data_IF_746408996576
#
_entry.id   IF_746408996576
#
_cell.length_a   1.000
_cell.length_b   1.000
_cell.length_c   1.000
_cell.angle_alpha   90.00
_cell.angle_beta   90.00
_cell.angle_gamma   90.00
#
_symmetry.space_group_name_H-M   'P 1'
#
loop_
_entity.id
_entity.type
_entity.pdbx_description
1 polymer ?
#
# COMPACT_ATOMS: atom_id res chain seq x y z
N UNK A 1 20.11 -10.46 -4.59
CA UNK A 1 19.13 -9.45 -3.57
C UNK A 1 18.90 -10.54 -2.53
N UNK A 2 19.16 -10.29 -1.56
CA UNK A 2 18.74 -10.95 0.01
C UNK A 2 17.33 -11.36 -0.15
N UNK A 3 16.91 -12.53 0.05
CA UNK A 3 15.64 -13.19 0.33
C UNK A 3 14.84 -12.82 1.21
N UNK A 4 14.98 -11.37 1.73
CA UNK A 4 13.68 -10.68 2.85
C UNK A 4 12.58 -11.25 1.87
N UNK A 5 11.52 -12.15 2.23
CA UNK A 5 10.35 -11.85 1.35
C UNK A 5 9.54 -11.02 2.33
N UNK A 6 8.66 -10.25 1.47
CA UNK A 6 8.14 -9.17 2.25
C UNK A 6 6.83 -9.34 2.93
N UNK A 7 6.50 -9.83 3.69
CA UNK A 7 5.00 -9.83 4.28
C UNK A 7 4.06 -8.58 3.34
N UNK A 8 2.83 -9.18 2.70
CA UNK A 8 1.85 -8.49 1.87
C UNK A 8 0.93 -7.94 3.02
N UNK A 9 0.54 -6.92 2.62
CA UNK A 9 -1.02 -6.26 3.03
C UNK A 9 -1.88 -5.66 2.18
N UNK A 10 -3.06 -6.16 2.14
CA UNK A 10 -3.84 -6.42 0.58
C UNK A 10 -5.06 -5.11 0.95
N UNK A 11 -4.81 -4.17 0.24
CA UNK A 11 -6.15 -3.69 -0.06
C UNK A 11 -7.38 -4.92 -0.48
N UNK A 12 -8.62 -4.47 0.18
CA UNK A 12 -10.03 -5.32 0.11
C UNK A 12 -10.65 -5.76 -1.41
N UNK A 13 -9.91 -4.66 -1.95
CA UNK A 13 -10.41 -4.94 -3.56
C UNK A 13 -9.74 -5.62 -4.12
N UNK A 14 -9.10 -6.74 -3.27
CA UNK A 14 -8.21 -7.78 -4.63
C UNK A 14 -9.35 -9.20 -4.04
N UNK A 15 -9.52 -9.18 -3.31
CA UNK A 15 -10.81 -10.32 -3.25
C UNK A 15 -11.85 -10.15 -4.00
N UNK A 16 -11.83 -8.92 -4.51
CA UNK A 16 -12.91 -8.53 -5.81
C UNK A 16 -12.15 -9.27 -7.39
N UNK A 17 -11.25 -9.22 -7.67
CA UNK A 17 -10.39 -9.17 -8.97
C UNK A 17 -9.94 -7.98 -9.12
N UNK A 18 -10.00 -7.27 -8.82
CA UNK A 18 -9.60 -5.74 -8.97
C UNK A 18 -8.07 -5.66 -9.48
N UNK A 19 -7.79 -5.08 -10.38
CA UNK A 19 -5.99 -4.93 -10.69
C UNK A 19 -5.92 -4.10 -9.83
N UNK A 20 -4.11 -3.83 -9.75
CA UNK A 20 -3.39 -3.62 -8.62
C UNK A 20 -1.94 -3.90 -8.71
N UNK A 21 -1.28 -3.03 -7.79
CA UNK A 21 0.31 -3.01 -7.96
C UNK A 21 0.93 -3.28 -6.47
N UNK A 22 1.58 -3.68 -6.15
CA UNK A 22 2.65 -3.84 -4.63
C UNK A 22 3.59 -2.45 -4.98
N UNK A 23 3.33 -2.10 -3.38
CA UNK A 23 4.70 -0.60 -3.07
C UNK A 23 4.86 -1.00 -1.43
N UNK A 24 6.00 -0.61 -1.64
CA UNK A 24 6.71 -0.15 -0.01
C UNK A 24 5.40 -0.20 1.09
N UNK A 25 5.89 -0.38 2.06
CA UNK A 25 4.62 0.23 3.38
C UNK A 25 4.90 1.24 3.65
N UNK A 26 6.77 1.54 3.85
CA UNK A 26 7.26 2.84 3.79
C UNK A 26 6.47 4.09 2.66
N UNK A 27 6.75 3.92 2.04
CA UNK A 27 6.16 4.40 0.68
C UNK A 27 4.30 5.13 0.94
N UNK A 28 3.80 3.77 1.95
CA UNK A 28 2.66 4.12 1.34
C UNK A 28 2.36 4.63 2.77
N UNK A 29 3.07 4.81 4.34
CA UNK A 29 2.81 5.29 5.23
C UNK A 29 2.82 6.67 5.17
N UNK A 30 4.09 6.99 4.34
CA UNK A 30 4.62 8.42 3.89
C UNK A 30 3.40 9.19 3.03
N UNK A 31 2.36 8.66 2.05
CA UNK A 31 1.44 9.18 1.59
C UNK A 31 0.22 9.23 1.82
N UNK A 32 -0.14 8.52 3.15
CA UNK A 32 -0.70 8.54 4.49
C UNK A 32 -1.01 9.55 5.59
N UNK A 33 0.31 9.88 5.57
CA UNK A 33 0.99 11.34 6.47
C UNK A 33 0.58 12.13 6.01
N UNK A 34 0.77 12.55 4.33
CA UNK A 34 0.05 13.75 3.76
C UNK A 34 -1.44 14.38 3.58
N UNK A 35 -2.02 13.35 4.22
CA UNK A 35 -3.54 13.12 4.44
C UNK A 35 -4.03 14.07 5.53
N UNK A 36 -5.13 14.54 5.78
CA UNK A 36 -5.85 14.75 6.97
C UNK A 36 -6.22 13.41 7.74
N UNK A 37 -6.00 13.57 9.34
CA UNK A 37 -6.84 12.49 9.88
C UNK A 37 -7.72 11.58 9.26
N UNK A 38 -9.02 12.16 8.97
CA UNK A 38 -10.05 11.33 8.61
C UNK A 38 -9.91 10.70 7.00
N UNK A 39 -9.38 11.37 6.15
CA UNK A 39 -8.77 10.24 5.04
C UNK A 39 -8.03 9.65 5.36
N UNK A 40 -7.13 9.64 5.88
CA UNK A 40 -5.72 8.97 5.96
C UNK A 40 -6.42 7.05 6.88
N UNK A 41 -7.49 7.82 8.06
CA UNK A 41 -7.88 6.48 8.20
C UNK A 41 -9.11 6.02 7.06
N UNK A 42 -9.86 6.96 6.44
CA UNK A 42 -10.41 6.16 5.23
C UNK A 42 -9.96 5.03 4.80
N UNK A 43 -8.45 5.85 4.00
CA UNK A 43 -7.42 4.89 3.53
C UNK A 43 -7.07 3.91 3.91
N UNK A 44 -6.81 3.85 5.36
CA UNK A 44 -6.40 2.73 5.89
C UNK A 44 -6.76 1.83 6.28
N UNK A 45 -8.00 2.00 6.42
CA UNK A 45 -8.97 0.75 6.59
C UNK A 45 -9.42 0.21 5.50
N UNK A 46 -9.30 0.36 4.04
CA UNK A 46 -9.17 -0.58 2.80
C UNK A 46 -8.41 -1.20 2.97
N UNK A 47 -6.82 -1.81 3.77
CA UNK A 47 -6.52 -2.22 3.44
C UNK A 47 -5.75 -2.94 5.17
N UNK A 48 -5.33 -4.00 4.62
CA UNK A 48 -5.43 -5.37 5.76
C UNK A 48 -4.28 -4.56 7.14
N UNK A 49 -4.79 -4.47 7.98
CA UNK A 49 -3.82 -3.99 9.35
C UNK A 49 -2.73 -4.49 9.64
N UNK A 50 -1.49 -2.98 9.89
CA UNK A 50 -0.19 -3.78 10.07
C UNK A 50 0.14 -2.29 10.99
N UNK A 51 1.56 -2.31 11.60
CA UNK A 51 1.97 -1.89 12.53
C UNK A 51 2.90 -0.78 11.98
N UNK A 52 3.20 0.47 11.94
CA UNK A 52 3.43 1.32 11.14
C UNK A 52 5.11 0.95 11.43
N UNK A 53 6.00 0.75 12.40
CA UNK A 53 6.78 0.16 12.53
C UNK A 53 7.54 -0.92 11.56
N UNK A 54 6.56 -2.13 11.23
CA UNK A 54 6.68 -2.78 10.32
C UNK A 54 6.76 -2.37 8.67
N UNK A 55 6.68 -0.90 8.39
CA UNK A 55 6.60 -0.44 6.96
C UNK A 55 7.70 -0.65 6.05
N UNK A 56 8.58 -0.71 6.99
CA UNK A 56 9.84 -1.09 6.10
C UNK A 56 10.24 -2.83 5.11
N UNK A 57 9.38 -3.24 6.13
CA UNK A 57 9.47 -4.66 5.90
C UNK A 57 8.29 -5.66 5.32
N UNK A 58 7.28 -4.69 4.88
CA UNK A 58 6.21 -5.16 4.48
C UNK A 58 5.88 -4.73 2.73
N UNK A 59 5.32 -5.37 2.03
CA UNK A 59 4.51 -4.88 0.66
C UNK A 59 2.84 -4.29 1.05
N UNK A 60 2.62 -3.19 0.23
CA UNK A 60 0.95 -2.49 0.57
C UNK A 60 0.67 -3.33 -1.29
N UNK A 61 -0.55 -4.09 -1.45
CA UNK A 61 -0.97 -4.41 -2.85
C UNK A 61 -1.89 -3.45 -2.55
N UNK A 62 -2.13 -2.27 -3.53
CA UNK A 62 -3.30 -1.28 -3.72
C UNK A 62 -4.13 -1.68 -5.16
N UNK A 63 -5.34 -1.58 -5.00
CA UNK A 63 -5.60 -1.50 -6.65
C UNK A 63 -5.53 -0.10 -7.05
N UNK A 64 -5.99 -0.21 -8.42
CA UNK A 64 -5.63 1.14 -9.69
C UNK A 64 -6.24 2.71 -8.69
N UNK A 65 -7.63 2.25 -8.10
CA UNK A 65 -8.41 3.76 -7.60
C UNK A 65 -7.99 3.81 -6.09
N UNK A 66 -7.56 2.74 -5.37
CA UNK A 66 -6.70 3.27 -4.23
C UNK A 66 -5.34 3.83 -4.05
N UNK A 67 -4.80 3.31 -5.36
CA UNK A 67 -3.34 3.65 -5.31
C UNK A 67 -3.41 5.45 -5.82
N UNK A 68 -4.56 5.90 -7.00
CA UNK A 68 -4.91 6.70 -7.35
C UNK A 68 -5.26 8.07 -6.00
N UNK A 69 -6.44 7.25 -5.37
CA UNK A 69 -7.00 8.17 -4.48
C UNK A 69 -5.15 8.73 -3.27
N UNK A 70 -4.67 7.85 -3.09
CA UNK A 70 -3.35 8.18 -2.05
C UNK A 70 -2.04 8.87 -3.10
N UNK A 71 -2.38 9.14 -4.47
CA UNK A 71 -1.51 9.89 -5.48
C UNK A 71 -0.21 8.94 -5.34
N UNK A 72 -0.24 7.26 -5.22
CA UNK A 72 1.04 6.57 -5.35
C UNK A 72 0.62 6.24 -7.00
N UNK A 73 1.11 6.94 -8.01
CA UNK A 73 0.88 6.82 -9.62
C UNK A 73 2.07 5.81 -9.66
N UNK A 74 3.13 5.58 -9.24
CA UNK A 74 4.89 4.94 -9.78
C UNK A 74 4.25 3.94 -8.82
N UNK A 75 4.11 2.88 -9.75
CA UNK A 75 4.15 1.02 -9.57
C UNK A 75 5.70 0.91 -9.52
N UNK A 76 6.08 0.08 -8.43
CA UNK A 76 7.69 -0.54 -8.67
C UNK A 76 7.83 -1.51 -9.17
N UNK A 77 6.49 -2.11 -9.92
CA UNK A 77 6.41 -3.31 -10.56
C UNK A 77 6.71 -2.88 -12.30
N UNK A 78 7.68 -1.89 -12.61
CA UNK A 78 8.49 -1.57 -13.71
C UNK A 78 10.11 -0.89 -14.24
N UNK A 79 10.67 -1.66 -12.94
CA UNK A 79 12.11 -2.26 -12.58
C UNK A 79 12.23 -3.44 -13.02
N UNK A 80 12.86 -3.68 -14.38
CA UNK A 80 13.79 -4.31 -14.88
C UNK A 80 14.40 -5.11 -13.79
#
# INVERSE_FOLDING_TARGET
>A
MSEQEYRVRECVHRARGAEGGFYRGSTYVKHLQRLNTSDAMQAAGKVSPFFWADAAHILVWLCRDCAAELGMTDRESDAA
#
